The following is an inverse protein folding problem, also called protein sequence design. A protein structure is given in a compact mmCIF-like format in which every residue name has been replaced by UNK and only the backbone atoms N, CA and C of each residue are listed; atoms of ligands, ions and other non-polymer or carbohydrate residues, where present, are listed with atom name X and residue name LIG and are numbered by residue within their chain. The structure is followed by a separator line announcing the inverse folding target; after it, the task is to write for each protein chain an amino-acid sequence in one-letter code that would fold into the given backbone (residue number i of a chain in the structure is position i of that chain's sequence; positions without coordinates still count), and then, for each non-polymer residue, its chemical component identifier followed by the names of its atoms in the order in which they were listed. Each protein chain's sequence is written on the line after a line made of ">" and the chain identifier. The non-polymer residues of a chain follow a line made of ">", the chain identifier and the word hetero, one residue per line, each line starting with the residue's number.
data_IF_577457668275
#
_entry.id   IF_577457668275
#
_cell.length_a   1.000
_cell.length_b   1.000
_cell.length_c   1.000
_cell.angle_alpha   90.00
_cell.angle_beta   90.00
_cell.angle_gamma   90.00
#
_symmetry.space_group_name_H-M   'P 1'
#
loop_
_entity.id
_entity.type
_entity.pdbx_description
1 polymer ?
#
# COMPACT_ATOMS: atom_id res chain seq x y z
N UNK A 1 -4.96 -23.42 9.49
CA UNK A 1 -6.57 -22.82 8.43
C UNK A 1 -6.23 -23.69 7.07
N UNK A 2 -7.33 -23.83 7.17
CA UNK A 2 -7.86 -24.47 5.51
C UNK A 2 -7.98 -23.37 4.31
N UNK A 3 -7.65 -23.62 3.63
CA UNK A 3 -7.76 -23.06 1.83
C UNK A 3 -9.14 -22.11 2.28
N UNK A 4 -10.39 -22.62 2.58
CA UNK A 4 -11.39 -21.89 2.46
C UNK A 4 -11.28 -20.61 3.39
N UNK A 5 -10.99 -21.12 4.85
CA UNK A 5 -11.03 -20.05 5.65
C UNK A 5 -9.35 -18.76 5.51
N UNK A 6 -8.97 -19.28 4.69
CA UNK A 6 -7.83 -18.39 3.89
C UNK A 6 -8.83 -17.57 3.17
N UNK A 7 -9.25 -17.68 2.58
CA UNK A 7 -10.16 -17.01 0.94
C UNK A 7 -11.39 -16.18 2.03
N UNK A 8 -11.96 -16.84 3.46
CA UNK A 8 -12.76 -15.77 4.06
C UNK A 8 -12.18 -14.60 4.75
N UNK A 9 -10.74 -14.91 5.36
CA UNK A 9 -10.36 -13.95 6.07
C UNK A 9 -9.34 -12.99 5.71
N UNK A 10 -9.05 -13.11 4.63
CA UNK A 10 -8.18 -12.13 3.82
C UNK A 10 -9.18 -10.68 3.26
N UNK A 11 -8.57 -9.46 3.67
CA UNK A 11 -8.99 -8.70 2.39
C UNK A 11 -7.45 -8.46 1.53
N UNK A 12 -8.00 -8.09 0.42
CA UNK A 12 -6.93 -7.40 -0.70
C UNK A 12 -8.07 -6.60 -1.45
N UNK A 13 -7.07 -5.20 -0.88
CA UNK A 13 -7.24 -3.50 -1.45
C UNK A 13 -6.44 -3.23 -2.54
N UNK A 14 -7.20 -2.86 -3.47
CA UNK A 14 -6.35 -2.32 -4.75
C UNK A 14 -6.17 -0.69 -4.35
N UNK A 15 -5.36 -0.34 -3.74
CA UNK A 15 -5.04 0.72 -3.27
C UNK A 15 -4.65 1.87 -4.44
N UNK A 16 -4.05 1.81 -5.34
CA UNK A 16 -4.01 2.70 -6.29
C UNK A 16 -4.18 1.42 -7.79
N UNK A 17 -4.89 1.60 -8.68
CA UNK A 17 -5.17 0.55 -9.92
C UNK A 17 -4.10 1.20 -11.05
N UNK A 18 -3.76 -0.39 -11.70
CA UNK A 18 -2.80 -0.11 -12.60
C UNK A 18 -3.29 0.74 -13.93
N UNK A 19 -2.60 1.95 -13.73
CA UNK A 19 -2.95 3.18 -14.98
C UNK A 19 -1.55 3.48 -14.87
N UNK A 20 -1.54 4.42 -16.42
CA UNK A 20 -0.18 5.29 -16.52
C UNK A 20 -0.49 6.95 -15.52
N UNK A 21 0.54 6.81 -14.52
CA UNK A 21 0.83 8.06 -13.94
C UNK A 21 1.71 8.68 -14.44
N UNK A 22 1.17 10.36 -14.49
CA UNK A 22 2.20 11.20 -14.79
C UNK A 22 3.32 11.97 -13.26
N UNK A 23 3.88 12.38 -13.35
CA UNK A 23 4.69 12.83 -12.62
C UNK A 23 3.79 13.36 -11.53
N UNK A 24 4.37 13.25 -10.22
CA UNK A 24 2.83 13.75 -9.13
C UNK A 24 3.29 12.61 -7.84
N UNK A 25 2.19 12.93 -6.78
CA UNK A 25 2.22 12.27 -5.87
C UNK A 25 0.65 11.94 -5.68
N UNK A 26 0.72 10.41 -5.36
CA UNK A 26 -0.48 9.66 -5.30
C UNK A 26 -0.44 9.18 -4.48
N UNK A 27 -1.74 8.88 -3.33
CA UNK A 27 -1.75 8.07 -1.92
C UNK A 27 -2.78 7.05 -1.97
N UNK A 28 -2.60 6.28 -1.69
CA UNK A 28 -3.55 5.19 -1.32
C UNK A 28 -4.92 5.26 -1.11
N UNK A 29 -5.69 4.32 -1.66
CA UNK A 29 -7.65 4.62 -1.69
C UNK A 29 -7.77 5.66 -2.81
N UNK A 30 -6.78 6.68 -2.98
CA UNK A 30 -7.06 7.74 -3.74
C UNK A 30 -7.63 7.41 -5.43
N UNK A 31 -7.24 6.62 -5.69
CA UNK A 31 -7.22 5.30 -7.13
C UNK A 31 -6.67 6.59 -8.50
N UNK A 32 -4.87 6.96 -8.03
CA UNK A 32 -4.25 7.51 -8.72
C UNK A 32 -5.11 9.39 -8.59
N UNK A 33 -5.79 9.74 -7.68
CA UNK A 33 -6.09 10.75 -7.70
C UNK A 33 -4.85 11.88 -7.38
N UNK A 34 -3.96 12.68 -8.02
CA UNK A 34 -3.28 13.00 -8.00
C UNK A 34 -3.66 14.22 -5.72
N UNK A 35 -2.37 14.21 -5.38
CA UNK A 35 -2.33 14.47 -3.97
C UNK A 35 -3.75 14.89 -3.06
N UNK A 36 -4.58 13.64 -2.96
CA UNK A 36 -5.65 13.87 -2.24
C UNK A 36 -5.28 12.60 -1.15
N UNK A 37 -4.99 13.10 -0.21
CA UNK A 37 -4.67 12.63 1.25
C UNK A 37 -6.03 11.60 1.31
N UNK A 38 -5.69 10.27 1.43
CA UNK A 38 -6.62 9.50 1.90
C UNK A 38 -5.96 8.29 2.97
N UNK A 39 -6.31 8.13 3.43
CA UNK A 39 -5.98 7.17 5.08
C UNK A 39 -6.47 5.71 4.76
N UNK A 40 -6.02 4.51 5.46
CA UNK A 40 -6.40 3.22 5.42
C UNK A 40 -6.66 3.41 6.92
N UNK A 41 -8.47 3.08 7.15
CA UNK A 41 -8.34 2.96 9.05
C UNK A 41 -8.47 1.38 9.03
N UNK A 42 -7.31 1.18 9.75
CA UNK A 42 -6.96 -0.37 9.98
C UNK A 42 -8.55 -1.01 10.94
N UNK A 43 -8.92 -0.23 11.41
CA UNK A 43 -10.17 -0.50 12.80
C UNK A 43 -10.91 -1.44 11.68
N UNK A 44 -11.64 -0.90 10.18
CA UNK A 44 -11.97 -1.26 8.92
C UNK A 44 -11.92 -2.86 8.85
N UNK A 45 -10.47 -3.12 8.89
CA UNK A 45 -9.53 -4.66 8.77
C UNK A 45 -9.35 -5.15 10.03
N UNK A 46 -10.03 -5.45 10.89
CA UNK A 46 -9.53 -5.74 12.15
C UNK A 46 -8.53 -5.60 12.92
N UNK A 47 -7.73 -4.55 12.42
CA UNK A 47 -6.71 -4.18 13.03
C UNK A 47 -5.36 -5.37 12.63
N UNK A 48 -5.04 -5.42 11.61
CA UNK A 48 -4.15 -6.87 11.17
C UNK A 48 -3.38 -6.40 11.23
N UNK A 49 -2.15 -7.75 11.82
CA UNK A 49 -0.80 -7.53 12.66
C UNK A 49 0.07 -7.04 11.41
N UNK A 50 0.09 -7.94 9.99
CA UNK A 50 0.67 -7.61 9.54
C UNK A 50 0.39 -7.48 7.53
N UNK A 51 0.13 -7.10 6.92
CA UNK A 51 -0.09 -6.31 5.60
C UNK A 51 1.29 -6.63 4.85
N UNK A 52 1.11 -7.20 3.69
CA UNK A 52 1.79 -7.94 2.53
C UNK A 52 1.16 -6.48 1.25
N UNK A 53 2.25 -5.19 1.19
CA UNK A 53 2.78 -4.35 0.03
C UNK A 53 3.05 -5.10 -1.34
N UNK A 54 1.96 -5.26 -2.18
CA UNK A 54 2.83 -5.15 -3.39
C UNK A 54 2.86 -4.08 -4.35
N UNK A 55 3.80 -3.85 -5.04
CA UNK A 55 3.59 -2.98 -6.08
C UNK A 55 4.26 -3.74 -7.18
N UNK A 56 3.19 -3.74 -8.49
CA UNK A 56 3.48 -3.44 -9.86
C UNK A 56 4.03 -2.86 -10.81
N UNK A 57 4.75 -2.26 -11.26
CA UNK A 57 5.13 -2.13 -11.95
C UNK A 57 5.43 -2.64 -13.92
N UNK A 58 4.06 -2.08 -14.17
CA UNK A 58 4.29 -2.39 -16.11
C UNK A 58 4.92 -1.46 -17.25
N UNK A 59 5.22 -0.19 -16.77
CA UNK A 59 6.00 0.52 -17.62
C UNK A 59 7.06 1.48 -17.07
N UNK A 60 8.16 2.22 -17.05
CA UNK A 60 8.86 3.63 -16.66
C UNK A 60 8.80 3.77 -17.76
N UNK A 61 8.26 5.32 -18.34
CA UNK A 61 8.86 5.87 -19.28
C UNK A 61 10.36 6.34 -19.09
N UNK A 62 10.92 6.88 -20.21
CA UNK A 62 12.53 7.45 -19.95
C UNK A 62 12.80 8.23 -18.82
N UNK A 63 13.57 7.36 -18.16
CA UNK A 63 14.19 8.09 -16.64
C UNK A 63 12.91 8.49 -15.64
N UNK A 64 11.76 8.23 -16.00
CA UNK A 64 10.98 8.14 -14.83
C UNK A 64 11.34 7.13 -13.74
N UNK A 65 10.25 7.69 -12.43
CA UNK A 65 10.67 6.92 -11.40
C UNK A 65 9.97 7.05 -10.54
N UNK A 66 9.69 5.73 -9.41
CA UNK A 66 8.78 5.88 -8.62
C UNK A 66 9.43 5.31 -7.12
N UNK A 67 8.97 6.58 -5.85
CA UNK A 67 9.51 6.31 -5.10
C UNK A 67 7.79 5.98 -3.98
N UNK A 68 8.48 5.23 -3.01
CA UNK A 68 7.49 4.47 -2.24
C UNK A 68 7.43 4.68 -0.96
N UNK A 69 6.82 5.30 0.24
CA UNK A 69 6.62 5.14 1.64
C UNK A 69 5.60 4.74 1.67
N UNK A 70 5.65 3.82 3.47
CA UNK A 70 4.13 3.53 4.20
C UNK A 70 4.51 4.61 5.36
N UNK A 71 3.08 5.20 5.52
CA UNK A 71 2.71 5.93 6.48
C UNK A 71 2.01 5.80 7.45
N UNK A 72 2.43 6.29 8.74
CA UNK A 72 1.13 5.82 9.42
C UNK A 72 0.91 7.17 10.51
N UNK A 73 0.04 6.69 11.31
CA UNK A 73 -0.55 8.46 12.52
C UNK A 73 -2.32 7.53 13.04
N UNK A 74 -1.64 7.56 14.15
CA UNK A 74 -3.09 7.71 15.70
C UNK A 74 -3.83 8.39 15.14
N UNK A 75 -4.23 9.21 14.61
CA UNK A 75 -5.46 10.32 14.32
C UNK A 75 -5.62 10.34 12.71
N UNK A 76 -6.83 10.41 11.92
CA UNK A 76 -7.40 10.60 10.56
C UNK A 76 -6.46 12.09 9.96
N UNK A 77 -5.79 12.45 8.98
CA UNK A 77 -5.30 13.44 8.85
C UNK A 77 -3.94 13.74 9.29
N UNK A 78 -3.35 12.83 10.23
CA UNK A 78 -2.05 12.93 11.19
C UNK A 78 -1.35 12.03 11.17
N UNK A 79 -0.99 11.26 9.73
CA UNK A 79 0.03 10.19 9.39
C UNK A 79 1.59 11.24 9.20
N UNK A 80 2.31 11.58 10.19
CA UNK A 80 3.57 11.84 10.49
C UNK A 80 4.48 11.03 10.69
N UNK A 81 4.19 9.65 10.58
CA UNK A 81 5.40 8.77 10.91
C UNK A 81 5.44 8.10 9.19
N UNK A 82 6.58 8.12 8.87
CA UNK A 82 7.09 7.42 7.48
C UNK A 82 7.54 5.94 8.22
N UNK A 83 7.35 4.85 7.98
CA UNK A 83 7.47 3.92 8.77
C UNK A 83 8.58 2.58 8.14
N UNK A 84 8.09 2.67 6.40
CA UNK A 84 8.91 1.96 5.19
C UNK A 84 9.25 2.98 4.30
N UNK A 85 10.44 2.60 3.57
CA UNK A 85 10.77 3.27 2.16
C UNK A 85 10.93 2.05 1.50
N UNK A 86 10.46 2.16 -0.13
CA UNK A 86 10.58 1.46 -0.55
C UNK A 86 12.31 1.58 -1.45
N UNK A 87 12.89 0.44 -1.82
CA UNK A 87 13.89 0.86 -2.89
C UNK A 87 13.38 1.80 -4.13
N UNK A 88 14.13 2.66 -4.69
CA UNK A 88 13.58 3.82 -5.98
C UNK A 88 13.00 2.66 -7.24
N UNK A 89 12.17 2.67 -7.58
CA UNK A 89 12.01 1.63 -8.70
C UNK A 89 11.88 2.48 -10.32
N UNK A 90 12.40 1.72 -10.84
CA UNK A 90 13.10 2.99 -11.96
C UNK A 90 12.68 2.06 -13.40
N UNK A 91 12.14 0.51 -13.08
CA UNK A 91 12.08 -0.40 -14.03
C UNK A 91 10.80 -1.21 -13.80
N UNK A 92 10.19 -2.11 -14.86
CA UNK A 92 8.95 -2.91 -14.71
C UNK A 92 9.24 -4.08 -13.46
N UNK A 93 8.48 -4.77 -13.29
CA UNK A 93 8.41 -5.74 -12.15
C UNK A 93 8.07 -5.64 -10.91
N UNK A 94 8.10 -6.69 -10.32
CA UNK A 94 6.88 -6.90 -8.77
C UNK A 94 7.86 -6.64 -7.60
N UNK A 95 7.53 -5.81 -7.11
CA UNK A 95 8.01 -5.47 -5.59
C UNK A 95 7.32 -5.78 -4.26
N UNK A 96 7.63 -6.56 -3.26
CA UNK A 96 6.53 -6.83 -2.04
C UNK A 96 7.42 -6.30 -0.94
N UNK A 97 6.64 -5.95 -0.03
CA UNK A 97 6.81 -5.16 1.45
C UNK A 97 6.22 -5.88 2.08
N UNK A 98 6.48 -6.61 3.56
CA UNK A 98 6.09 -7.09 4.36
C UNK A 98 5.81 -5.90 5.89
N UNK A 99 4.95 -5.24 5.92
CA UNK A 99 4.66 -4.11 6.57
C UNK A 99 4.11 -4.81 8.30
N UNK A 100 4.58 -4.59 9.35
CA UNK A 100 3.86 -4.53 10.46
C UNK A 100 3.57 -3.06 11.30
N UNK A 101 1.80 -3.15 10.88
CA UNK A 101 1.38 -1.65 11.23
C UNK A 101 1.60 -1.67 12.69
N UNK A 102 1.51 -0.15 13.23
CA UNK A 102 1.58 -0.38 14.72
C UNK A 102 0.79 0.91 14.98
N UNK A 103 0.23 1.58 14.04
CA UNK A 103 -0.33 2.82 14.73
C UNK A 103 -2.19 2.39 13.51
N UNK A 104 -3.43 2.85 14.00
CA UNK A 104 -4.43 2.75 13.68
C UNK A 104 -4.64 3.19 11.92
N UNK A 105 -4.28 4.05 11.33
CA UNK A 105 -4.21 5.01 10.33
C UNK A 105 -2.85 4.43 9.46
N UNK A 106 -2.76 4.24 8.19
CA UNK A 106 -1.52 3.97 7.32
C UNK A 106 -2.21 4.98 5.75
N UNK A 107 -1.07 5.23 5.49
CA UNK A 107 -0.94 5.58 4.28
C UNK A 107 0.17 4.84 3.02
N UNK A 108 0.23 4.83 2.14
CA UNK A 108 0.80 4.22 1.02
C UNK A 108 1.18 5.64 0.06
N UNK A 109 2.24 6.04 0.13
CA UNK A 109 2.70 7.24 -0.94
C UNK A 109 3.20 6.96 -1.54
N UNK A 110 2.67 7.07 -3.16
CA UNK A 110 3.92 6.97 -4.55
C UNK A 110 3.92 8.36 -5.05
N UNK A 111 5.52 8.41 -5.29
CA UNK A 111 5.85 9.90 -5.81
C UNK A 111 6.15 9.93 -7.31
N UNK A 112 5.62 9.61 -8.23
CA UNK A 112 6.07 9.08 -9.78
C UNK A 112 6.93 11.21 -10.15
N UNK A 113 7.98 10.69 -10.33
CA UNK A 113 9.08 11.76 -10.99
C UNK A 113 9.46 11.57 -12.23
N UNK A 114 10.06 12.51 -12.95
CA UNK A 114 10.85 12.93 -14.30
C UNK A 114 9.67 12.56 -15.36
N UNK A 115 9.20 11.10 -15.12
CA UNK A 115 8.40 10.86 -15.97
C UNK A 115 7.36 9.85 -16.23
N UNK A 116 6.27 9.51 -16.87
CA UNK A 116 5.44 8.51 -16.41
C UNK A 116 5.59 7.34 -16.02
N UNK A 117 4.93 6.53 -15.17
CA UNK A 117 4.81 5.49 -14.90
C UNK A 117 3.76 4.57 -14.63
N UNK A 118 3.53 3.07 -14.98
CA UNK A 118 2.63 2.69 -15.04
C UNK A 118 2.24 1.94 -13.79
N UNK A 119 1.65 1.95 -12.94
CA UNK A 119 1.93 0.89 -11.74
C UNK A 119 0.42 0.61 -10.81
N UNK A 120 0.25 -0.42 -9.81
CA UNK A 120 -0.80 -0.25 -9.29
C UNK A 120 0.16 -1.03 -7.84
N UNK A 121 -0.69 -0.74 -6.63
CA UNK A 121 -0.49 -0.76 -5.18
C UNK A 121 -1.65 -1.73 -5.07
N UNK A 122 -1.30 -3.27 -4.28
CA UNK A 122 -1.96 -3.93 -3.49
C UNK A 122 -1.70 -4.14 -2.17
N UNK A 123 -3.00 -3.89 -1.51
CA UNK A 123 -2.75 -4.68 -0.09
C UNK A 123 -3.55 -5.85 0.17
N UNK A 124 -2.45 -6.95 0.78
CA UNK A 124 -3.07 -8.09 1.62
C UNK A 124 -2.23 -8.04 2.78
N UNK A 125 -4.03 -8.62 3.73
CA UNK A 125 -4.06 -8.21 5.24
C UNK A 125 -5.29 -8.92 5.66
N UNK A 126 -4.95 -9.95 6.56
CA UNK A 126 -6.01 -10.34 7.06
C UNK A 126 -6.90 -10.54 8.35
N UNK A 127 -7.78 -10.68 7.94
CA UNK A 127 -9.34 -10.34 8.64
C UNK A 127 -9.53 -10.42 10.34
N UNK A 128 -8.81 -11.47 10.13
CA UNK A 128 -8.69 -11.83 12.05
C UNK A 128 -7.48 -11.06 12.65
N UNK A 129 -6.69 -10.31 12.50
CA UNK A 129 -5.61 -9.74 12.69
C UNK A 129 -4.45 -10.95 13.18
N UNK A 130 -3.65 -10.78 12.11
CA UNK A 130 -2.34 -12.03 12.27
C UNK A 130 -1.92 -11.89 14.01
N UNK A 131 -1.63 -13.19 14.10
CA UNK A 131 -0.77 -13.34 15.49
C UNK A 131 -2.14 -13.26 16.36
N UNK A 132 -3.37 -13.00 16.67
CA UNK A 132 -4.38 -13.11 17.67
C UNK A 132 -4.10 -14.58 18.22
N UNK A 133 -4.84 -14.69 19.18
CA UNK A 133 -5.09 -16.42 19.78
C UNK A 133 -6.27 -16.99 19.51
N UNK A 134 -6.66 -16.22 18.40
CA UNK A 134 -8.44 -17.22 17.88
C UNK A 134 -7.29 -17.88 16.32
N UNK A 135 -6.21 -17.72 16.21
CA UNK A 135 -5.24 -18.28 15.13
C UNK A 135 -4.76 -19.94 15.44
N UNK A 136 -4.63 -19.90 16.72
CA UNK A 136 -4.55 -21.07 17.74
C UNK A 136 -5.14 -22.10 17.13
#
# INVERSE_FOLDING_TARGET
>A
MSMKDLGENLFVLDVIRPIAMAAGEYNARANGTHNTAAEIDLADYNYPKEILIQVSVGLVATSGTLDIDVESGDAAGALTNTDNTFTQITAAGVTTLHYIPTRRFINVEAIVAVAAVTFSITLVMGALGWGSSGQA
#
